data_IF_304330402996
#
_entry.id   IF_304330402996
#
_cell.length_a   1.000
_cell.length_b   1.000
_cell.length_c   1.000
_cell.angle_alpha   90.00
_cell.angle_beta   90.00
_cell.angle_gamma   90.00
#
_symmetry.space_group_name_H-M   'P 1'
#
loop_
_entity.id
_entity.type
_entity.pdbx_description
1 polymer ?
#
# COMPACT_ATOMS: atom_id res chain seq x y z
N UNK A 1 26.58 -37.82 9.60
CA UNK A 1 26.89 -36.88 8.17
C UNK A 1 25.59 -37.71 7.22
N UNK A 2 24.14 -37.22 6.96
CA UNK A 2 23.61 -38.30 6.24
C UNK A 2 23.73 -36.99 4.90
N UNK A 3 24.42 -37.48 3.84
CA UNK A 3 24.07 -37.27 2.33
C UNK A 3 22.53 -37.45 2.00
N UNK A 4 21.76 -36.27 1.53
CA UNK A 4 20.57 -36.16 0.40
C UNK A 4 20.91 -36.16 -0.28
N UNK A 5 20.33 -36.80 -1.04
CA UNK A 5 20.29 -36.82 -2.59
C UNK A 5 19.45 -35.90 -3.31
N UNK A 6 19.79 -35.22 -3.95
CA UNK A 6 19.03 -33.67 -4.75
C UNK A 6 18.34 -34.80 -5.87
N UNK A 7 16.98 -34.88 -5.12
CA UNK A 7 16.14 -35.30 -6.30
C UNK A 7 15.46 -34.42 -7.06
N UNK A 8 15.74 -33.11 -7.38
CA UNK A 8 15.87 -32.23 -8.53
C UNK A 8 14.23 -31.55 -8.54
N UNK A 9 13.61 -31.37 -9.46
CA UNK A 9 12.44 -30.23 -9.65
C UNK A 9 11.39 -31.79 -9.92
N UNK A 10 10.32 -31.98 -8.24
CA UNK A 10 9.43 -33.01 -8.82
C UNK A 10 8.44 -32.55 -9.70
N UNK A 11 8.09 -33.17 -10.70
CA UNK A 11 7.46 -32.61 -11.86
C UNK A 11 5.62 -33.27 -10.89
N UNK A 12 4.84 -32.29 -11.14
CA UNK A 12 3.16 -32.99 -10.74
C UNK A 12 2.84 -33.77 -11.25
N UNK A 13 2.64 -34.88 -10.63
CA UNK A 13 1.95 -36.14 -11.38
C UNK A 13 0.57 -35.59 -11.86
N UNK A 14 -0.32 -36.44 -12.85
CA UNK A 14 -1.40 -35.96 -13.80
C UNK A 14 -3.07 -35.87 -12.52
N UNK A 15 -2.27 -36.59 -11.70
CA UNK A 15 -3.36 -36.26 -10.23
C UNK A 15 -3.41 -35.64 -9.73
N UNK A 16 -2.28 -35.08 -9.28
CA UNK A 16 -2.02 -33.65 -8.61
C UNK A 16 -2.63 -32.47 -9.44
N UNK A 17 -2.90 -32.50 -10.49
CA UNK A 17 -2.90 -31.36 -12.01
C UNK A 17 -4.75 -31.18 -11.57
N UNK A 18 -5.40 -29.60 -11.01
CA UNK A 18 -6.72 -29.92 -10.94
C UNK A 18 -7.57 -30.27 -12.22
N UNK A 19 -8.43 -30.57 -12.47
CA UNK A 19 -8.56 -31.36 -13.38
C UNK A 19 -9.58 -29.76 -13.98
N UNK A 20 -9.55 -29.62 -15.91
CA UNK A 20 -9.76 -28.53 -16.51
C UNK A 20 -11.10 -28.01 -15.90
N UNK A 21 -12.22 -29.20 -15.48
CA UNK A 21 -13.29 -28.99 -15.64
C UNK A 21 -13.92 -28.22 -14.39
N UNK A 22 -12.88 -28.27 -13.48
CA UNK A 22 -13.21 -28.03 -11.88
C UNK A 22 -12.19 -26.42 -11.86
N UNK A 23 -11.28 -26.32 -12.76
CA UNK A 23 -10.90 -25.11 -12.30
C UNK A 23 -12.04 -24.16 -13.26
N UNK A 24 -12.82 -24.79 -14.59
CA UNK A 24 -13.76 -23.69 -15.27
C UNK A 24 -14.84 -23.55 -14.23
N UNK A 25 -15.21 -24.57 -13.46
CA UNK A 25 -16.46 -24.42 -12.49
C UNK A 25 -15.76 -23.16 -11.64
N UNK A 26 -14.67 -23.25 -10.89
CA UNK A 26 -14.65 -22.55 -9.76
C UNK A 26 -14.70 -20.71 -10.46
N UNK A 27 -13.97 -20.84 -11.73
CA UNK A 27 -14.41 -19.83 -12.55
C UNK A 27 -15.73 -18.67 -12.85
N UNK A 28 -15.93 -19.36 -12.93
CA UNK A 28 -17.53 -19.31 -13.46
C UNK A 28 -18.14 -18.88 -11.99
N UNK A 29 -18.04 -19.74 -10.94
CA UNK A 29 -18.40 -19.61 -9.49
C UNK A 29 -18.48 -17.95 -9.03
N UNK A 30 -16.67 -17.52 -9.64
CA UNK A 30 -16.44 -16.04 -8.52
C UNK A 30 -17.10 -15.18 -9.70
N UNK A 31 -16.61 -15.42 -10.89
CA UNK A 31 -17.54 -14.50 -12.05
C UNK A 31 -19.06 -13.83 -11.43
N UNK A 32 -19.86 -15.18 -11.39
CA UNK A 32 -21.17 -14.74 -11.42
C UNK A 32 -21.68 -14.30 -9.76
N UNK A 33 -20.75 -14.36 -8.62
CA UNK A 33 -20.54 -13.51 -7.31
C UNK A 33 -20.03 -12.30 -7.65
N UNK A 34 -18.95 -12.26 -8.27
CA UNK A 34 -18.57 -10.67 -9.15
C UNK A 34 -19.87 -9.90 -9.47
N UNK A 35 -20.15 -10.55 -10.57
CA UNK A 35 -21.45 -9.54 -11.22
C UNK A 35 -22.88 -9.22 -10.49
N UNK A 36 -23.31 -10.53 -9.38
CA UNK A 36 -23.85 -10.29 -8.29
C UNK A 36 -23.70 -9.22 -7.05
N UNK A 37 -22.34 -9.03 -6.76
CA UNK A 37 -21.97 -7.78 -5.99
C UNK A 37 -21.65 -6.32 -6.95
N UNK A 38 -21.66 -5.97 -7.92
CA UNK A 38 -21.73 -5.09 -8.61
C UNK A 38 -23.05 -4.30 -8.87
N UNK A 39 -24.27 -5.44 -9.52
CA UNK A 39 -25.43 -4.65 -9.20
C UNK A 39 -25.84 -4.28 -8.36
N UNK A 40 -25.58 -4.69 -6.75
CA UNK A 40 -26.15 -4.17 -5.61
C UNK A 40 -25.34 -3.01 -4.96
N UNK A 41 -23.73 -2.49 -5.11
CA UNK A 41 -23.09 -1.58 -5.15
C UNK A 41 -23.53 -0.33 -5.94
N UNK A 42 -24.12 0.14 -6.05
CA UNK A 42 -24.90 1.44 -6.65
C UNK A 42 -23.56 2.49 -7.30
N UNK A 43 -23.07 2.68 -8.12
CA UNK A 43 -22.32 3.05 -8.93
C UNK A 43 -22.53 4.64 -8.66
N UNK A 44 -22.26 5.35 -6.83
CA UNK A 44 -22.23 6.69 -6.70
C UNK A 44 -20.54 7.32 -8.01
N UNK A 45 -21.24 8.26 -8.73
CA UNK A 45 -20.14 8.80 -9.87
C UNK A 45 -19.20 9.45 -8.55
N UNK A 46 -18.15 9.44 -7.99
CA UNK A 46 -17.50 9.94 -7.13
C UNK A 46 -17.51 11.55 -7.63
N UNK A 47 -18.11 12.73 -6.95
CA UNK A 47 -17.46 13.93 -6.92
C UNK A 47 -16.67 13.85 -6.29
N UNK A 48 -15.88 14.59 -6.67
CA UNK A 48 -14.41 14.82 -5.58
C UNK A 48 -14.59 15.86 -4.96
N UNK A 49 -15.20 15.29 -3.38
CA UNK A 49 -15.34 16.20 -2.36
C UNK A 49 -14.09 16.77 -1.93
N UNK A 50 -13.87 18.16 -1.56
CA UNK A 50 -12.49 18.56 -0.83
C UNK A 50 -12.22 17.63 0.33
N UNK A 51 -11.74 16.74 0.70
CA UNK A 51 -10.86 16.10 2.05
C UNK A 51 -11.01 17.48 2.99
N UNK A 52 -10.84 17.27 3.81
CA UNK A 52 -11.38 18.30 4.70
C UNK A 52 -10.13 18.12 5.46
N UNK A 53 -9.14 18.91 5.58
CA UNK A 53 -7.93 18.78 6.02
C UNK A 53 -8.15 18.67 7.83
N UNK A 54 -6.94 18.26 8.47
CA UNK A 54 -7.14 18.10 9.42
C UNK A 54 -6.62 19.78 10.83
N UNK A 55 -5.93 21.25 10.25
CA UNK A 55 -5.71 21.81 10.41
C UNK A 55 -4.86 21.73 11.34
N UNK A 56 -4.32 20.49 11.29
CA UNK A 56 -2.61 20.26 12.23
C UNK A 56 -1.14 21.34 12.23
N UNK A 57 -1.32 21.29 10.77
CA UNK A 57 -0.36 22.09 9.83
C UNK A 57 -0.13 23.07 9.27
N UNK A 58 0.35 23.92 8.93
CA UNK A 58 -0.05 25.17 7.75
C UNK A 58 -0.17 24.41 7.17
N UNK A 59 -1.05 24.91 5.73
CA UNK A 59 -1.10 24.13 4.72
C UNK A 59 0.13 24.72 3.79
N UNK A 60 1.02 23.82 2.98
CA UNK A 60 1.96 23.99 2.24
C UNK A 60 1.81 24.96 1.05
N UNK A 61 2.53 25.83 0.00
CA UNK A 61 2.37 27.11 -0.26
C UNK A 61 2.39 26.05 -1.69
N UNK A 62 1.78 24.70 -1.99
CA UNK A 62 2.06 24.25 -3.36
C UNK A 62 1.15 24.76 -4.12
N UNK A 63 1.74 24.47 -5.56
CA UNK A 63 0.80 24.79 -6.86
C UNK A 63 0.16 23.46 -7.61
N UNK A 64 -0.90 22.95 -8.08
CA UNK A 64 -0.23 22.17 -9.12
C UNK A 64 0.58 22.27 -10.02
N UNK A 65 0.76 21.08 -10.39
CA UNK A 65 1.43 20.66 -11.56
C UNK A 65 1.26 21.11 -13.48
N UNK A 66 2.00 21.89 -13.88
CA UNK A 66 1.42 22.23 -15.55
C UNK A 66 1.54 21.21 -15.94
N UNK A 67 2.20 20.01 -15.93
CA UNK A 67 2.74 19.38 -17.05
C UNK A 67 1.44 18.29 -17.18
N UNK A 68 1.32 18.07 -18.13
CA UNK A 68 0.19 17.22 -18.92
C UNK A 68 0.22 15.46 -18.45
N UNK A 69 -0.87 15.13 -17.32
CA UNK A 69 -0.69 13.81 -16.55
C UNK A 69 0.22 13.73 -15.26
N UNK A 70 0.37 14.94 -15.00
CA UNK A 70 0.87 15.27 -13.59
C UNK A 70 0.06 15.57 -12.58
N UNK A 71 -1.54 15.16 -12.97
CA UNK A 71 -2.53 15.27 -12.04
C UNK A 71 -3.35 14.27 -12.05
N UNK A 72 -3.17 13.37 -10.62
CA UNK A 72 -4.19 12.27 -10.29
C UNK A 72 -5.48 12.65 -10.49
N UNK A 73 -6.50 11.50 -11.48
CA UNK A 73 -7.93 11.91 -11.40
C UNK A 73 -8.77 11.12 -10.36
N UNK A 74 -7.87 10.30 -9.20
CA UNK A 74 -8.58 9.97 -8.44
C UNK A 74 -8.86 10.57 -7.33
N UNK A 75 -9.62 9.74 -6.34
CA UNK A 75 -9.94 10.59 -5.17
C UNK A 75 -9.22 10.37 -3.74
N UNK A 76 -8.99 11.65 -3.60
CA UNK A 76 -7.90 11.78 -2.24
C UNK A 76 -8.03 10.99 -1.20
N UNK A 77 -7.63 10.06 -0.18
CA UNK A 77 -7.70 9.47 0.87
C UNK A 77 -7.71 10.31 1.39
N UNK A 78 -9.23 10.38 2.72
CA UNK A 78 -9.51 10.67 4.03
C UNK A 78 -8.09 11.03 5.14
N UNK A 79 -8.24 12.16 4.98
CA UNK A 79 -7.10 12.16 6.61
C UNK A 79 -7.09 11.52 7.77
N UNK A 80 -7.90 10.97 7.69
CA UNK A 80 -8.58 9.85 8.96
C UNK A 80 -7.42 8.65 8.81
N UNK A 81 -8.06 8.23 7.62
CA UNK A 81 -7.34 6.81 6.85
C UNK A 81 -5.99 7.03 7.24
N UNK A 82 -5.68 8.40 5.90
CA UNK A 82 -4.02 8.64 5.44
C UNK A 82 -3.78 8.35 7.10
N UNK A 83 -3.76 9.02 8.42
CA UNK A 83 -3.19 8.79 9.48
C UNK A 83 -3.42 8.30 10.89
N UNK A 84 -4.25 7.27 10.32
CA UNK A 84 -4.59 6.26 11.33
C UNK A 84 -4.53 4.64 11.27
N UNK A 85 -4.19 4.61 9.55
CA UNK A 85 -4.13 2.94 9.29
C UNK A 85 -3.05 2.83 8.70
N UNK A 86 -1.84 2.51 9.10
CA UNK A 86 -0.31 2.78 8.47
C UNK A 86 0.48 1.12 9.05
N UNK A 87 1.10 0.82 8.05
CA UNK A 87 2.22 -0.05 8.46
C UNK A 87 3.60 0.45 8.87
N UNK A 88 3.53 0.54 10.27
CA UNK A 88 5.05 1.04 10.65
C UNK A 88 5.55 0.30 11.88
N UNK A 89 6.17 -1.03 11.72
CA UNK A 89 6.26 -1.99 12.54
C UNK A 89 6.76 -2.15 14.08
N UNK A 90 7.71 -0.98 13.41
CA UNK A 90 8.87 -0.39 14.80
C UNK A 90 7.56 -0.12 16.06
N UNK A 91 6.29 0.52 15.47
CA UNK A 91 5.42 0.60 16.45
C UNK A 91 4.41 -0.14 16.76
N UNK A 92 4.49 -1.06 15.87
CA UNK A 92 3.45 -2.84 16.54
C UNK A 92 3.14 -2.81 14.71
N UNK A 93 2.67 -3.94 14.77
CA UNK A 93 2.00 -5.02 13.89
C UNK A 93 0.50 -4.68 13.39
N UNK A 94 -0.62 -4.10 14.22
CA UNK A 94 -1.63 -4.00 13.95
C UNK A 94 -1.71 -2.51 13.08
N UNK A 95 -2.85 -2.28 12.50
CA UNK A 95 -3.12 -1.35 11.51
C UNK A 95 -3.27 -0.01 12.23
N UNK A 96 -3.78 0.16 13.65
CA UNK A 96 -3.99 0.83 14.53
C UNK A 96 -2.94 1.36 15.31
N UNK A 97 -1.79 0.27 15.73
CA UNK A 97 -0.66 0.67 16.89
C UNK A 97 0.77 2.06 16.05
N UNK A 98 0.55 2.31 14.99
CA UNK A 98 1.32 3.18 14.42
C UNK A 98 1.02 4.53 14.85
N UNK A 99 -0.47 4.78 14.93
CA UNK A 99 -0.82 5.54 15.28
C UNK A 99 -1.38 6.36 17.09
N UNK A 100 -1.48 5.37 17.76
CA UNK A 100 -1.40 4.98 19.04
C UNK A 100 0.12 5.15 19.72
N UNK A 101 1.04 4.59 18.89
CA UNK A 101 2.32 4.65 19.98
C UNK A 101 3.40 5.59 19.20
N UNK A 102 3.22 6.17 17.85
CA UNK A 102 4.39 7.34 16.92
C UNK A 102 4.59 8.27 17.43
N UNK A 103 4.19 8.14 19.15
CA UNK A 103 3.86 10.14 19.57
C UNK A 103 5.64 10.53 20.46
N UNK A 104 5.51 8.54 20.61
CA UNK A 104 6.98 8.22 21.61
C UNK A 104 8.14 8.31 20.65
N UNK A 105 8.25 8.88 19.41
CA UNK A 105 9.29 8.95 18.28
C UNK A 105 9.70 10.48 18.25
N UNK A 106 11.24 10.91 18.51
CA UNK A 106 11.96 12.26 18.49
C UNK A 106 11.93 12.38 17.14
N UNK A 107 11.39 13.18 16.43
CA UNK A 107 11.32 13.57 15.38
C UNK A 107 11.97 14.48 14.95
N UNK A 108 12.61 15.12 16.43
CA UNK A 108 13.50 16.97 16.41
C UNK A 108 14.51 17.00 17.71
N UNK A 109 15.33 17.02 17.11
CA UNK A 109 16.22 17.60 16.05
C UNK A 109 16.39 15.70 15.06
N UNK A 110 16.76 16.18 13.93
CA UNK A 110 16.57 15.05 13.35
C UNK A 110 17.93 15.44 12.47
N UNK A 111 18.72 14.26 11.57
CA UNK A 111 19.90 14.16 11.01
C UNK A 111 19.62 13.28 9.63
N UNK A 112 19.89 13.71 8.70
CA UNK A 112 20.09 12.39 7.60
C UNK A 112 20.78 12.50 6.75
N UNK A 113 22.15 11.47 6.46
CA UNK A 113 22.93 11.23 6.41
C UNK A 113 23.01 10.67 4.77
N UNK A 114 23.80 11.51 3.81
CA UNK A 114 23.92 11.06 2.43
C UNK A 114 25.35 10.51 1.78
N UNK A 115 25.22 8.92 1.84
CA UNK A 115 26.69 8.23 1.72
C UNK A 115 26.55 6.97 0.78
N UNK A 116 27.27 6.41 0.52
CA UNK A 116 27.69 5.01 -0.22
C UNK A 116 27.90 6.01 -1.93
N UNK A 117 27.61 5.45 -3.22
CA UNK A 117 28.08 5.70 -4.70
C UNK A 117 27.89 6.91 -4.78
N UNK A 118 27.76 7.90 -4.20
CA UNK A 118 27.61 9.27 -4.08
C UNK A 118 28.71 10.13 -4.76
N UNK A 119 28.26 11.35 -5.62
CA UNK A 119 29.73 12.10 -6.25
C UNK A 119 30.03 13.53 -4.97
N UNK A 120 28.99 14.18 -4.26
CA UNK A 120 29.00 14.50 -2.91
C UNK A 120 28.24 13.83 -1.79
N UNK A 121 28.84 13.04 -0.97
CA UNK A 121 28.15 13.11 0.44
C UNK A 121 27.86 14.24 1.44
N UNK A 122 27.47 14.10 2.31
CA UNK A 122 26.79 14.95 3.21
C UNK A 122 25.76 14.85 4.37
N UNK A 123 25.84 15.55 5.23
CA UNK A 123 24.37 15.07 6.17
C UNK A 123 23.70 16.60 5.94
N UNK A 124 22.50 16.60 5.93
CA UNK A 124 21.21 17.68 6.49
C UNK A 124 20.72 17.43 7.67
N UNK A 125 20.80 18.02 8.43
CA UNK A 125 20.17 18.52 9.50
C UNK A 125 18.87 19.04 9.31
N UNK A 126 17.72 18.52 10.02
CA UNK A 126 16.38 19.19 10.33
C UNK A 126 16.35 20.03 11.78
N UNK A 127 15.95 21.43 11.96
CA UNK A 127 15.67 21.69 13.31
C UNK A 127 14.32 21.68 13.59
#
# INVERSE_FOLDING_TARGET
MLIRKDDGFLHPVPSEITPPQVYAQRRSFLTHLGAAGLLASGASALAQTPVPRPGKLAPLDAKPSALAGAQATENITTYKSASTYNNFYEFGTDKADPAENAHTLKTRPWTVEIEGLVKKPGTLSME
#
